data_IF_518491449762
#
_entry.id   IF_518491449762
#
_cell.length_a   1.000
_cell.length_b   1.000
_cell.length_c   1.000
_cell.angle_alpha   90.00
_cell.angle_beta   90.00
_cell.angle_gamma   90.00
#
_symmetry.space_group_name_H-M   'P 1'
#
loop_
_entity.id
_entity.type
_entity.pdbx_description
1 polymer ?
#
# COMPACT_ATOMS: atom_id res chain seq x y z
N UNK A 1 17.39 -14.34 -6.75
CA UNK A 1 17.37 -14.63 -7.47
C UNK A 1 17.85 -13.09 -8.36
N UNK A 2 18.79 -13.31 -9.15
CA UNK A 2 19.43 -11.83 -9.93
C UNK A 2 18.16 -12.30 -11.17
N UNK A 3 17.44 -11.24 -11.63
CA UNK A 3 16.68 -11.84 -12.63
C UNK A 3 17.13 -11.25 -14.07
N UNK A 4 17.06 -12.39 -14.89
CA UNK A 4 17.77 -11.91 -16.36
C UNK A 4 17.35 -10.63 -16.31
N UNK A 5 17.99 -9.44 -16.22
CA UNK A 5 17.25 -8.53 -16.79
C UNK A 5 16.60 -8.24 -18.21
N UNK A 6 17.85 -8.79 -19.26
CA UNK A 6 17.09 -9.29 -20.51
C UNK A 6 15.96 -9.35 -20.58
N UNK A 7 15.87 -10.97 -20.00
CA UNK A 7 14.78 -11.89 -19.65
C UNK A 7 13.42 -10.82 -19.52
N UNK A 8 13.69 -10.01 -18.37
CA UNK A 8 12.88 -9.28 -17.83
C UNK A 8 11.90 -8.20 -18.67
N UNK A 9 12.92 -7.85 -19.43
CA UNK A 9 13.11 -6.22 -20.29
C UNK A 9 11.60 -7.12 -21.69
N UNK A 10 12.08 -8.63 -22.17
CA UNK A 10 11.69 -8.48 -22.96
C UNK A 10 10.02 -9.57 -22.85
N UNK A 11 9.78 -9.90 -21.73
CA UNK A 11 8.80 -10.15 -21.47
C UNK A 11 7.55 -9.50 -20.59
N UNK A 12 8.28 -8.26 -20.18
CA UNK A 12 7.73 -6.63 -19.93
C UNK A 12 7.19 -5.95 -21.39
N UNK A 13 8.07 -6.02 -22.72
CA UNK A 13 7.37 -5.72 -23.85
C UNK A 13 6.63 -6.23 -24.15
N UNK A 14 6.53 -7.64 -24.25
CA UNK A 14 5.33 -8.71 -24.82
C UNK A 14 3.97 -8.86 -23.90
N UNK A 15 3.81 -8.34 -22.33
CA UNK A 15 2.83 -7.68 -21.59
C UNK A 15 2.12 -6.59 -22.16
N UNK A 16 2.88 -5.53 -22.89
CA UNK A 16 2.65 -3.97 -23.30
C UNK A 16 2.06 -4.02 -24.13
N UNK A 17 2.78 -5.13 -24.99
CA UNK A 17 2.29 -5.20 -26.64
C UNK A 17 0.75 -5.96 -26.37
N UNK A 18 0.38 -6.59 -25.63
CA UNK A 18 -1.08 -6.95 -25.47
C UNK A 18 -1.54 -6.30 -25.00
N UNK A 19 -1.41 -5.45 -24.07
CA UNK A 19 -2.55 -3.92 -24.17
C UNK A 19 -3.15 -4.30 -22.75
N UNK A 20 -3.53 -5.22 -22.62
CA UNK A 20 -4.24 -5.78 -21.15
C UNK A 20 -3.93 -5.27 -19.73
N UNK A 21 -2.62 -5.48 -19.71
CA UNK A 21 -1.90 -4.77 -18.23
C UNK A 21 -2.00 -3.46 -18.39
N UNK A 22 -1.84 -2.50 -19.39
CA UNK A 22 -2.39 -1.24 -19.38
C UNK A 22 -3.42 -0.93 -19.19
N UNK A 23 -4.51 -1.56 -19.30
CA UNK A 23 -5.82 -1.32 -19.47
C UNK A 23 -6.25 -1.37 -17.84
N UNK A 24 -5.88 -2.66 -17.24
CA UNK A 24 -5.91 -3.03 -15.86
C UNK A 24 -5.53 -2.31 -15.23
N UNK A 25 -3.96 -1.70 -15.13
CA UNK A 25 -3.45 -1.09 -14.40
C UNK A 25 -4.60 0.47 -14.20
N UNK A 26 -4.77 1.48 -15.55
CA UNK A 26 -5.30 2.46 -15.34
C UNK A 26 -6.69 2.08 -14.70
N UNK A 27 -7.51 0.93 -15.04
CA UNK A 27 -8.76 1.26 -14.20
C UNK A 27 -8.45 1.34 -13.19
N UNK A 28 -7.94 0.04 -12.39
CA UNK A 28 -7.58 0.13 -11.19
C UNK A 28 -6.90 1.38 -10.43
N UNK A 29 -5.92 1.90 -11.09
CA UNK A 29 -5.38 3.54 -9.72
C UNK A 29 -6.03 4.27 -10.54
N UNK A 30 -7.32 4.47 -11.46
CA UNK A 30 -8.35 5.16 -11.11
C UNK A 30 -9.34 5.02 -10.12
N UNK A 31 -9.87 4.03 -9.91
CA UNK A 31 -10.53 3.25 -8.87
C UNK A 31 -10.17 4.01 -7.69
N UNK A 32 -8.84 3.72 -7.03
CA UNK A 32 -8.36 4.38 -5.90
C UNK A 32 -8.34 4.97 -6.18
N UNK A 33 -8.05 6.30 -7.00
CA UNK A 33 -8.15 7.77 -7.50
C UNK A 33 -9.87 8.04 -6.61
N UNK A 34 -10.79 7.73 -7.33
CA UNK A 34 -12.53 8.00 -7.35
C UNK A 34 -12.28 7.49 -5.37
N UNK A 35 -12.01 6.63 -4.94
CA UNK A 35 -12.20 5.77 -3.46
C UNK A 35 -11.18 7.40 -2.58
N UNK A 36 -9.96 7.51 -3.18
CA UNK A 36 -9.49 9.11 -2.24
C UNK A 36 -10.67 10.15 -2.32
N UNK A 37 -11.33 10.57 -3.47
CA UNK A 37 -11.80 11.42 -3.73
C UNK A 37 -13.44 11.88 -3.07
N UNK A 38 -13.96 10.54 -2.76
CA UNK A 38 -14.71 10.28 -1.89
C UNK A 38 -15.15 9.95 -0.67
N UNK A 39 -13.41 10.47 -0.10
CA UNK A 39 -13.19 9.97 1.42
C UNK A 39 -13.52 10.55 2.46
N UNK A 40 -13.63 9.99 3.61
CA UNK A 40 -14.56 11.36 4.40
C UNK A 40 -13.32 12.69 4.80
N UNK A 41 -14.26 13.80 4.72
CA UNK A 41 -13.63 15.29 5.11
C UNK A 41 -13.11 15.17 6.61
N UNK A 42 -13.06 14.25 7.40
CA UNK A 42 -12.67 14.05 8.81
C UNK A 42 -11.02 13.56 8.58
N UNK A 43 -10.75 13.48 7.53
CA UNK A 43 -9.34 12.47 7.23
C UNK A 43 -8.61 13.90 6.04
N UNK A 44 -7.22 14.16 6.42
CA UNK A 44 -6.60 14.77 4.94
C UNK A 44 -6.08 13.42 4.49
N UNK A 45 -6.31 13.58 2.89
CA UNK A 45 -5.57 12.63 2.10
C UNK A 45 -4.29 12.98 1.63
N UNK A 46 -3.49 12.39 1.51
CA UNK A 46 -2.16 12.51 0.74
C UNK A 46 -2.13 11.95 -0.69
N UNK A 47 -0.98 12.43 -1.36
CA UNK A 47 -1.28 11.56 -2.97
C UNK A 47 -1.20 10.63 -2.94
N UNK A 48 -1.80 9.96 -4.75
CA UNK A 48 -1.81 8.81 -4.51
C UNK A 48 -0.38 7.94 -5.18
N UNK A 49 0.21 7.38 -4.77
CA UNK A 49 1.26 6.50 -4.97
C UNK A 49 1.16 5.18 -5.59
N UNK A 50 1.56 4.97 -6.73
CA UNK A 50 1.04 4.21 -7.79
C UNK A 50 1.84 2.86 -7.70
N UNK A 51 2.92 3.13 -7.10
CA UNK A 51 3.89 2.25 -6.88
C UNK A 51 4.74 1.65 -8.32
N UNK A 52 4.67 -0.17 -8.20
CA UNK A 52 5.39 -0.46 -8.87
C UNK A 52 4.87 -1.67 -9.70
N UNK A 53 3.51 -1.88 -9.70
CA UNK A 53 2.80 -2.88 -10.04
C UNK A 53 2.26 -3.55 -8.98
N UNK A 54 2.83 -3.38 -7.83
CA UNK A 54 2.41 -4.12 -6.67
C UNK A 54 1.42 -3.47 -5.80
N UNK A 55 1.51 -1.90 -5.24
CA UNK A 55 1.01 -2.10 -4.49
C UNK A 55 -0.07 -0.57 -5.36
N UNK A 56 -0.97 0.12 -5.20
CA UNK A 56 -1.72 1.76 -5.33
C UNK A 56 -2.52 2.12 -3.86
N UNK A 57 -2.16 3.14 -3.50
CA UNK A 57 -2.84 3.57 -2.33
C UNK A 57 -2.61 5.16 -2.11
N UNK A 58 -3.32 5.62 -1.22
CA UNK A 58 -3.17 7.36 -0.46
C UNK A 58 -3.23 6.69 0.70
N UNK A 59 -2.13 7.72 1.23
CA UNK A 59 -2.17 7.65 2.79
C UNK A 59 -3.29 8.90 3.21
N UNK A 60 -3.99 8.58 4.35
CA UNK A 60 -4.63 9.30 5.33
C UNK A 60 -4.68 9.46 6.69
N UNK A 61 -4.65 10.50 7.27
CA UNK A 61 -4.52 11.31 9.01
C UNK A 61 -5.43 11.97 9.52
N UNK A 62 -5.95 12.30 10.63
CA UNK A 62 -6.21 13.37 11.30
C UNK A 62 -5.31 14.04 12.14
N UNK A 63 -5.39 15.06 12.94
CA UNK A 63 -4.37 15.73 13.88
C UNK A 63 -3.74 14.75 14.64
N UNK A 64 -4.54 13.83 15.35
CA UNK A 64 -3.53 12.72 16.36
C UNK A 64 -2.80 11.97 15.64
N UNK A 65 -3.01 11.23 14.05
CA UNK A 65 -2.06 10.44 14.07
C UNK A 65 -1.01 11.40 13.94
N UNK A 66 -1.44 12.44 12.91
CA UNK A 66 -0.23 13.56 12.49
C UNK A 66 1.02 13.72 13.39
N UNK A 67 0.15 14.38 14.64
CA UNK A 67 1.35 14.04 16.22
C UNK A 67 1.74 13.07 16.63
N UNK A 68 1.88 12.16 15.95
CA UNK A 68 2.37 10.94 16.32
C UNK A 68 3.13 10.33 15.45
N UNK A 69 3.21 11.04 14.13
CA UNK A 69 3.58 10.78 13.19
C UNK A 69 3.43 9.50 12.22
N UNK A 70 2.29 9.32 12.67
CA UNK A 70 1.64 8.23 11.76
C UNK A 70 0.72 9.00 10.48
N UNK A 71 0.27 7.63 10.00
CA UNK A 71 -0.71 8.02 8.56
C UNK A 71 -1.14 6.19 8.54
N UNK A 72 -2.33 6.09 7.66
CA UNK A 72 -3.26 5.02 7.12
C UNK A 72 -2.82 5.18 6.15
N UNK A 73 -3.45 4.27 5.56
CA UNK A 73 -3.19 4.05 3.91
C UNK A 73 -4.53 3.13 3.82
N UNK A 74 -5.23 3.61 2.73
CA UNK A 74 -6.05 2.46 2.25
C UNK A 74 -5.20 2.13 0.97
N UNK A 75 -4.52 0.69 0.55
CA UNK A 75 -3.99 0.20 0.00
C UNK A 75 -4.90 -0.71 -0.86
N UNK A 76 -4.77 -0.34 -2.54
CA UNK A 76 -5.16 -1.70 -3.44
C UNK A 76 -3.99 -2.58 -3.52
N UNK A 77 -3.68 -4.18 -2.89
CA UNK A 77 -2.59 -5.02 -3.24
C UNK A 77 -3.01 -5.75 -4.77
N UNK A 78 -2.27 -5.18 -6.02
CA UNK A 78 -2.58 -5.88 -7.21
C UNK A 78 -2.32 -7.48 -7.36
N UNK A 79 -1.11 -7.34 -6.32
CA UNK A 79 -0.76 -9.37 -6.52
C UNK A 79 -2.04 -10.13 -6.17
N UNK A 80 -2.62 -9.49 -4.73
CA UNK A 80 -4.02 -10.72 -3.95
C UNK A 80 -5.16 -9.77 -4.60
N UNK A 81 -5.36 -8.46 -5.25
CA UNK A 81 -6.26 -8.06 -6.19
C UNK A 81 -7.28 -7.87 -4.85
N UNK A 82 -6.90 -7.11 -3.40
CA UNK A 82 -7.66 -6.72 -2.19
C UNK A 82 -7.65 -5.92 -2.18
N UNK A 83 -8.40 -4.85 -1.36
CA UNK A 83 -8.29 -3.76 -0.41
C UNK A 83 -7.72 -3.95 1.36
N UNK A 84 -6.66 -2.98 1.25
CA UNK A 84 -5.81 -3.37 2.56
C UNK A 84 -5.86 -2.13 3.45
N UNK A 85 -5.78 -2.00 4.69
CA UNK A 85 -5.59 -1.30 6.02
C UNK A 85 -4.33 -0.91 6.20
N UNK A 86 -3.40 -0.19 6.12
CA UNK A 86 -2.69 -0.20 6.55
C UNK A 86 -2.27 0.78 7.49
N UNK A 87 -1.21 0.80 8.89
CA UNK A 87 -0.72 1.83 9.66
C UNK A 87 0.47 2.09 9.59
N UNK A 88 1.01 2.96 9.22
CA UNK A 88 2.22 3.53 8.43
C UNK A 88 2.80 4.05 9.26
N UNK A 89 4.22 4.46 9.70
CA UNK A 89 4.85 5.14 10.36
C UNK A 89 5.83 6.47 8.77
N UNK A 90 5.93 7.53 9.32
CA UNK A 90 5.74 8.74 8.33
C UNK A 90 7.20 8.49 8.07
N UNK A 91 8.28 8.06 8.72
CA UNK A 91 10.07 7.05 7.96
C UNK A 91 10.00 5.92 8.66
N UNK A 92 10.85 5.46 8.54
CA UNK A 92 11.24 3.97 9.05
C UNK A 92 11.31 4.12 10.66
N UNK A 93 12.08 5.19 11.04
CA UNK A 93 12.47 4.75 12.62
C UNK A 93 11.09 5.12 13.22
N UNK A 94 10.30 6.00 12.59
CA UNK A 94 8.74 5.88 13.31
C UNK A 94 8.18 4.03 13.17
N UNK A 95 8.41 4.00 12.29
CA UNK A 95 7.67 2.42 12.06
C UNK A 95 8.12 1.74 12.94
N UNK A 96 9.41 1.32 12.56
CA UNK A 96 10.02 0.57 13.42
C UNK A 96 9.98 0.91 15.33
N UNK A 97 10.07 2.10 15.54
CA UNK A 97 9.54 2.02 16.87
C UNK A 97 7.91 2.00 17.32
N UNK A 98 7.02 1.83 16.56
CA UNK A 98 5.52 1.34 16.70
C UNK A 98 5.56 0.00 16.53
N UNK A 99 6.11 -0.66 15.56
CA UNK A 99 5.94 -2.04 15.62
C UNK A 99 6.40 -2.57 17.07
N UNK A 100 7.81 -2.46 17.44
CA UNK A 100 8.23 -2.62 18.47
C UNK A 100 7.05 -2.77 19.72
N UNK A 101 6.39 -1.51 19.75
CA UNK A 101 5.02 -1.49 20.79
C UNK A 101 4.05 -2.43 20.11
N UNK A 102 3.75 -2.67 19.18
CA UNK A 102 2.54 -3.25 18.69
C UNK A 102 2.60 -4.86 18.32
N UNK A 103 4.15 -4.99 18.30
CA UNK A 103 4.41 -6.50 17.73
C UNK A 103 3.59 -7.67 18.65
N UNK A 104 3.37 -7.51 19.15
CA UNK A 104 2.95 -8.37 20.61
C UNK A 104 0.52 -8.05 20.94
N UNK A 105 0.45 -7.08 20.02
CA UNK A 105 -0.68 -7.41 19.97
C UNK A 105 -1.35 -8.08 19.42
N UNK A 106 -3.02 -8.32 19.58
CA UNK A 106 -3.52 -9.49 19.00
C UNK A 106 -3.75 -8.76 17.59
N UNK A 107 -3.62 -8.01 16.94
CA UNK A 107 -3.12 -7.47 15.40
C UNK A 107 -2.21 -7.98 14.76
N UNK A 108 -0.91 -8.08 15.44
CA UNK A 108 -0.09 -8.58 15.15
C UNK A 108 0.71 -10.01 15.47
N UNK A 109 -0.54 -10.77 16.21
CA UNK A 109 0.09 -12.28 17.09
C UNK A 109 0.10 -13.24 15.91
N UNK A 110 0.00 -13.16 14.35
CA UNK A 110 0.28 -14.52 13.55
C UNK A 110 1.30 -14.02 12.88
N UNK A 111 2.59 -12.44 13.47
CA UNK A 111 3.63 -12.03 12.91
C UNK A 111 4.81 -12.63 13.28
N UNK A 112 5.77 -13.24 12.76
CA UNK A 112 6.95 -13.27 13.63
C UNK A 112 7.98 -11.73 13.22
N UNK A 113 7.67 -11.30 12.12
CA UNK A 113 8.67 -9.83 11.32
C UNK A 113 7.62 -8.88 11.40
N UNK A 114 8.26 -7.65 11.51
CA UNK A 114 8.05 -6.38 10.69
C UNK A 114 7.57 -6.61 9.39
N UNK A 115 5.98 -5.76 9.29
CA UNK A 115 5.46 -5.93 7.58
C UNK A 115 6.72 -4.71 7.10
N UNK A 116 7.11 -5.15 5.50
CA UNK A 116 8.20 -3.94 4.86
C UNK A 116 7.97 -2.46 5.07
N UNK A 117 6.26 -2.45 4.78
CA UNK A 117 5.43 -1.21 4.46
C UNK A 117 4.73 -0.71 5.44
N UNK A 118 4.19 -1.41 6.37
CA UNK A 118 3.27 -1.00 7.17
C UNK A 118 3.88 -1.62 8.77
N UNK A 119 3.17 -1.29 10.31
CA UNK A 119 3.11 -1.71 11.42
C UNK A 119 1.91 -2.72 11.73
N UNK A 120 0.99 -2.75 10.95
CA UNK A 120 -0.90 -2.74 10.90
C UNK A 120 -0.97 -3.24 9.87
N UNK A 121 -1.53 -4.69 9.17
CA UNK A 121 -2.20 -4.60 7.48
C UNK A 121 -3.51 -5.58 8.06
N UNK A 122 -4.64 -5.08 7.72
CA UNK A 122 -5.36 -5.62 7.49
C UNK A 122 -6.61 -5.83 5.91
N UNK A 123 -7.41 -6.85 6.07
CA UNK A 123 -8.11 -6.93 4.68
C UNK A 123 -9.39 -6.05 4.98
N UNK A 124 -9.62 -5.44 4.60
CA UNK A 124 -10.88 -4.35 3.95
C UNK A 124 -11.94 -5.22 3.24
N UNK A 125 -11.53 -5.92 1.94
CA UNK A 125 -12.48 -6.21 1.03
C UNK A 125 -11.48 -7.08 0.03
N UNK A 126 -12.12 -8.32 -0.26
CA UNK A 126 -11.31 -9.62 -0.99
C UNK A 126 -11.79 -9.81 -2.24
#
# INVERSE_FOLDING_TARGET
>A
MENDVQKSIEIYKEQLSYGYIRTAYLVLTRYVAELKSRFSAQYKTGNISFGYLDYTYFPFFNQYLRNQKLRFGVVLNHEKMQFELWLMGQNADVQRKYWEILKKSVWNGNRKEMPKYSILEIVLED
#
